data_IF_291446243552
#
_entry.id   IF_291446243552
#
_cell.length_a   1.000
_cell.length_b   1.000
_cell.length_c   1.000
_cell.angle_alpha   90.00
_cell.angle_beta   90.00
_cell.angle_gamma   90.00
#
_symmetry.space_group_name_H-M   'P 1'
#
loop_
_entity.id
_entity.type
_entity.pdbx_description
1 polymer ?
#
# COMPACT_ATOMS: atom_id res chain seq x y z
N UNK A 1 8.36 2.94 10.45
CA UNK A 1 7.90 2.05 9.97
C UNK A 1 6.40 3.48 9.04
N UNK A 2 5.80 3.54 9.85
CA UNK A 2 4.95 4.66 9.81
C UNK A 2 5.21 5.10 8.43
N UNK A 3 5.57 5.99 8.41
CA UNK A 3 6.09 7.21 7.26
C UNK A 3 6.29 6.37 5.95
N UNK A 4 7.15 5.19 5.90
CA UNK A 4 7.16 4.71 4.74
C UNK A 4 6.35 4.07 3.90
N UNK A 5 5.22 3.86 4.88
CA UNK A 5 4.06 2.75 4.85
C UNK A 5 3.41 4.53 3.94
N UNK A 6 3.17 5.41 4.73
CA UNK A 6 2.40 6.84 4.03
C UNK A 6 2.84 7.02 2.71
N UNK A 7 4.13 7.21 2.09
CA UNK A 7 5.04 7.25 1.08
C UNK A 7 4.74 5.91 0.17
N UNK A 8 4.53 4.74 -0.01
CA UNK A 8 4.11 3.56 -0.10
C UNK A 8 2.99 3.91 -0.95
N UNK A 9 1.80 4.14 0.16
CA UNK A 9 0.56 4.50 -0.10
C UNK A 9 0.09 5.23 -1.15
N UNK A 10 0.78 6.60 -1.02
CA UNK A 10 0.55 8.11 -1.83
C UNK A 10 1.38 7.10 -3.57
N UNK A 11 2.40 6.54 -2.98
CA UNK A 11 2.78 6.47 -4.89
C UNK A 11 1.80 5.24 -5.23
N UNK A 12 1.14 3.98 -4.96
CA UNK A 12 0.17 3.43 -5.22
C UNK A 12 -1.31 4.14 -5.62
N UNK A 13 -1.50 5.07 -4.85
CA UNK A 13 -2.62 5.97 -4.97
C UNK A 13 -2.57 6.64 -6.51
N UNK A 14 -1.62 7.45 -6.40
CA UNK A 14 -1.22 8.36 -7.81
C UNK A 14 -1.09 7.21 -9.12
N UNK A 15 -0.46 6.00 -9.21
CA UNK A 15 -0.70 5.17 -9.97
C UNK A 15 -1.73 4.55 -10.49
N UNK A 16 -2.77 4.36 -9.10
CA UNK A 16 -4.11 4.04 -9.67
C UNK A 16 -4.79 5.05 -9.59
N UNK A 17 -4.54 6.34 -9.66
CA UNK A 17 -5.42 7.38 -10.43
C UNK A 17 -4.46 7.49 -11.90
N UNK A 18 -3.02 7.27 -12.28
CA UNK A 18 -3.01 7.37 -14.12
C UNK A 18 -3.71 6.42 -14.62
N UNK A 19 -4.09 5.14 -13.54
CA UNK A 19 -4.62 3.94 -14.29
C UNK A 19 -5.95 4.28 -14.43
N UNK A 20 -6.77 5.46 -13.87
CA UNK A 20 -8.08 5.34 -14.37
C UNK A 20 -8.72 4.44 -13.16
N UNK A 21 -8.43 3.81 -11.82
CA UNK A 21 -9.39 3.27 -11.14
C UNK A 21 -9.41 4.12 -9.78
N UNK A 22 -10.74 3.26 -9.19
CA UNK A 22 -11.05 4.06 -8.45
C UNK A 22 -11.14 3.53 -7.02
N UNK A 23 -9.93 4.46 -6.33
CA UNK A 23 -9.71 4.42 -4.99
C UNK A 23 -10.20 3.74 -3.85
N UNK A 24 -11.77 4.02 -3.98
CA UNK A 24 -12.47 3.99 -2.78
C UNK A 24 -13.29 2.58 -2.82
N UNK A 25 -13.06 1.61 -3.93
CA UNK A 25 -13.69 0.37 -4.36
C UNK A 25 -12.48 -0.85 -3.98
N UNK A 26 -12.62 -0.70 -2.85
CA UNK A 26 -11.36 -1.88 -2.03
C UNK A 26 -12.42 -3.53 -2.24
N UNK A 27 -11.31 -4.50 -2.46
CA UNK A 27 -12.31 -5.90 -2.45
C UNK A 27 -11.70 -6.82 -1.09
N UNK A 28 -10.90 -6.39 0.05
CA UNK A 28 -10.60 -6.94 0.90
C UNK A 28 -10.29 -6.01 2.06
N UNK A 29 -10.37 -4.97 2.00
CA UNK A 29 -10.69 -3.60 3.31
C UNK A 29 -12.21 -3.77 2.45
N UNK A 30 -12.82 -3.69 3.62
CA UNK A 30 -14.31 -2.92 4.17
C UNK A 30 -14.55 -1.75 3.31
N UNK A 31 -15.17 -1.35 2.10
CA UNK A 31 -15.42 0.11 1.67
C UNK A 31 -16.01 0.67 3.53
N UNK A 32 -15.96 1.81 3.64
CA UNK A 32 -15.98 2.81 4.56
C UNK A 32 -15.78 4.32 3.52
N UNK A 33 -16.63 4.80 3.69
CA UNK A 33 -16.88 6.06 2.92
C UNK A 33 -15.35 7.01 3.41
N UNK A 34 -14.78 7.47 2.21
CA UNK A 34 -13.68 8.76 2.31
C UNK A 34 -12.42 7.79 2.37
N UNK A 35 -12.40 6.19 3.08
CA UNK A 35 -11.30 5.52 2.85
C UNK A 35 -10.61 5.51 1.40
N UNK A 36 -9.28 5.03 0.99
CA UNK A 36 -8.57 4.27 -0.36
C UNK A 36 -8.64 3.18 -0.05
N UNK A 37 -9.82 2.31 0.13
CA UNK A 37 -9.29 1.07 0.33
C UNK A 37 -8.21 -0.15 -0.69
N UNK A 38 -8.66 0.25 -2.32
CA UNK A 38 -7.54 -0.11 -2.99
C UNK A 38 -6.30 0.18 -2.83
N UNK A 39 -5.79 0.89 -2.35
CA UNK A 39 -4.82 1.75 -2.17
C UNK A 39 -4.03 0.71 -0.85
N UNK A 40 -4.84 0.50 0.37
CA UNK A 40 -4.74 -0.64 0.78
C UNK A 40 -4.24 -2.15 0.50
N UNK A 41 -5.13 -2.09 -0.13
CA UNK A 41 -5.12 -3.69 -0.77
C UNK A 41 -3.87 -3.51 -1.39
N UNK A 42 -3.33 -3.23 -2.90
CA UNK A 42 -2.29 -3.04 -3.18
C UNK A 42 -0.89 -2.92 -2.44
N UNK A 43 -1.17 -1.89 -1.78
CA UNK A 43 -0.04 -1.67 -0.30
C UNK A 43 0.72 -2.98 0.25
N UNK A 44 -0.22 -3.70 0.70
CA UNK A 44 -0.15 -5.41 1.33
C UNK A 44 0.89 -5.98 0.70
N UNK A 45 0.89 -6.02 -0.96
CA UNK A 45 1.98 -6.91 -1.49
C UNK A 45 3.32 -6.54 -2.06
N UNK A 46 3.10 -4.83 -1.54
CA UNK A 46 4.37 -4.54 -1.64
C UNK A 46 5.59 -3.84 -0.42
N UNK A 47 4.53 -4.23 0.92
CA UNK A 47 5.11 -3.95 2.24
C UNK A 47 6.25 -4.79 2.34
N UNK A 48 6.60 -6.36 2.07
CA UNK A 48 7.84 -6.83 2.21
C UNK A 48 9.25 -6.30 1.22
N UNK A 49 8.91 -5.50 0.31
CA UNK A 49 10.06 -4.60 -0.40
C UNK A 49 10.71 -3.61 0.02
N UNK A 50 9.44 -2.92 0.86
CA UNK A 50 9.53 -1.56 1.45
C UNK A 50 10.10 -2.04 3.01
N UNK A 51 9.97 -3.01 3.76
CA UNK A 51 10.19 -3.28 5.30
C UNK A 51 12.21 -3.98 4.89
N UNK A 52 12.06 -4.38 3.73
CA UNK A 52 13.64 -5.17 3.42
C UNK A 52 14.43 -4.07 3.32
N UNK A 53 13.93 -2.89 2.33
CA UNK A 53 14.88 -1.52 2.21
C UNK A 53 15.23 -0.74 3.01
N UNK A 54 13.99 -0.78 3.91
CA UNK A 54 14.13 0.29 5.57
C UNK A 54 15.04 -0.20 6.44
N UNK A 55 14.72 -1.84 6.80
CA UNK A 55 15.22 -2.05 7.71
C UNK A 55 17.06 -2.60 7.24
N UNK A 56 17.20 -2.71 6.00
CA UNK A 56 19.17 -2.86 5.49
C UNK A 56 19.25 -1.74 6.15
N UNK A 57 19.00 -0.56 5.26
CA UNK A 57 19.39 1.07 5.58
C UNK A 57 19.28 1.12 6.79
N UNK A 58 18.19 0.85 7.54
CA UNK A 58 18.70 1.11 9.18
C UNK A 58 19.51 0.68 10.22
N UNK A 59 19.62 -0.52 9.53
CA UNK A 59 20.77 -1.40 10.10
C UNK A 59 22.28 -1.31 10.03
N UNK A 60 22.08 -0.61 8.72
CA UNK A 60 23.72 0.42 8.58
C UNK A 60 23.84 1.69 8.18
N UNK A 61 22.88 2.11 9.26
CA UNK A 61 23.27 3.63 9.77
C UNK A 61 23.76 3.89 11.13
N UNK A 62 24.12 4.95 11.09
CA UNK A 62 24.62 5.68 12.56
C UNK A 62 23.56 6.89 13.05
N UNK A 63 23.00 6.38 14.24
CA UNK A 63 22.08 7.25 14.41
C UNK A 63 22.35 7.68 15.87
N UNK A 64 21.91 9.16 16.01
CA UNK A 64 21.66 10.14 16.98
C UNK A 64 20.47 10.50 17.39
N UNK A 65 20.60 11.18 18.90
CA UNK A 65 19.49 11.28 19.52
C UNK A 65 18.72 12.64 18.66
N UNK A 66 19.46 13.51 17.88
CA UNK A 66 18.83 14.51 17.24
C UNK A 66 18.05 13.91 16.04
N UNK A 67 18.21 12.65 15.79
CA UNK A 67 17.47 12.37 14.55
C UNK A 67 15.80 12.21 14.91
N UNK A 68 15.44 11.88 16.42
CA UNK A 68 14.06 11.55 16.48
C UNK A 68 13.81 13.36 17.46
N UNK A 69 12.43 13.80 17.35
CA UNK A 69 11.77 14.12 18.20
C UNK A 69 10.93 13.78 19.02
N UNK A 70 10.84 13.73 20.34
CA UNK A 70 9.57 13.76 21.58
C UNK A 70 9.18 15.22 21.33
N UNK A 71 7.30 14.79 21.48
CA UNK A 71 6.57 16.19 21.45
C UNK A 71 5.63 16.03 22.92
N UNK A 72 5.49 16.72 23.22
CA UNK A 72 4.78 17.15 24.00
C UNK A 72 3.48 15.85 24.87
N UNK A 73 3.22 15.42 23.96
CA UNK A 73 2.46 14.07 24.12
C UNK A 73 3.17 12.79 24.13
N UNK A 74 4.54 12.54 23.90
CA UNK A 74 5.44 11.58 24.45
C UNK A 74 5.10 10.56 22.47
N UNK A 75 4.96 11.15 21.82
CA UNK A 75 4.66 10.34 20.55
C UNK A 75 6.18 11.18 19.77
N UNK A 76 7.00 10.07 19.42
CA UNK A 76 8.53 9.61 18.71
C UNK A 76 8.06 10.21 17.09
N UNK A 77 8.77 11.43 17.09
CA UNK A 77 8.73 12.00 14.76
C UNK A 77 9.97 11.49 15.02
N UNK A 78 10.03 11.34 13.44
CA UNK A 78 11.62 11.01 12.36
C UNK A 78 11.79 12.73 12.32
N UNK A 79 12.96 13.38 12.59
CA UNK A 79 13.42 14.64 12.37
C UNK A 79 13.42 15.14 10.86
N UNK A 80 12.87 16.03 10.43
CA UNK A 80 12.42 16.74 9.33
C UNK A 80 13.59 16.28 8.14
N UNK A 81 15.11 16.54 8.68
CA UNK A 81 16.23 15.82 7.76
C UNK A 81 16.61 14.38 7.57
N UNK A 82 15.99 13.72 8.71
CA UNK A 82 16.23 12.00 8.41
C UNK A 82 14.61 11.55 7.53
N UNK A 83 13.76 12.32 8.04
CA UNK A 83 12.22 12.17 7.44
C UNK A 83 12.91 12.39 5.57
N UNK A 84 13.12 13.27 5.11
CA UNK A 84 13.66 13.25 3.74
C UNK A 84 14.82 12.38 3.33
N UNK A 85 15.82 11.69 4.32
CA UNK A 85 16.32 10.31 3.59
C UNK A 85 15.20 9.36 3.40
N UNK A 86 14.36 8.98 4.53
CA UNK A 86 14.05 8.17 4.69
C UNK A 86 12.88 7.95 3.17
N UNK A 87 12.20 8.98 2.67
CA UNK A 87 11.88 9.37 1.62
C UNK A 87 12.40 8.51 0.14
N UNK A 88 13.61 9.01 -0.09
CA UNK A 88 14.84 8.73 -1.23
C UNK A 88 14.88 6.73 -0.88
N UNK A 89 14.73 6.46 0.69
CA UNK A 89 14.91 5.21 0.79
C UNK A 89 13.82 4.57 0.89
N UNK A 90 12.22 5.06 0.84
CA UNK A 90 11.30 4.12 0.73
C UNK A 90 10.37 4.12 -0.79
N UNK A 91 11.30 5.17 -1.50
CA UNK A 91 10.29 4.65 -2.73
C UNK A 91 10.82 4.29 -3.60
N UNK A 92 10.01 3.36 -4.17
CA UNK A 92 10.04 2.01 -4.92
C UNK A 92 10.23 2.61 -5.96
N UNK A 93 10.72 2.38 -7.26
CA UNK A 93 10.81 2.16 -8.91
C UNK A 93 9.41 2.47 -9.36
N UNK A 94 8.78 3.21 -10.22
CA UNK A 94 7.71 3.07 -10.67
C UNK A 94 7.31 1.80 -11.16
N UNK A 95 8.00 1.35 -12.07
CA UNK A 95 7.90 -0.32 -12.71
C UNK A 95 7.56 -0.68 -11.81
N UNK A 96 8.11 -1.04 -10.29
CA UNK A 96 7.53 -2.33 -9.62
C UNK A 96 5.90 -1.95 -8.77
N UNK A 97 5.86 -0.65 -8.93
CA UNK A 97 4.38 -0.57 -8.69
C UNK A 97 3.39 -0.17 -9.71
N UNK A 98 4.04 -0.35 -10.81
CA UNK A 98 3.16 -0.15 -12.04
C UNK A 98 2.93 -1.89 -12.18
N UNK A 99 3.76 -3.10 -12.18
CA UNK A 99 3.58 -4.15 -12.11
C UNK A 99 2.62 -4.65 -11.10
N UNK A 100 2.78 -4.33 -9.93
CA UNK A 100 1.80 -4.96 -9.18
C UNK A 100 -0.07 -4.33 -9.39
N UNK A 101 -0.04 -3.39 -10.13
CA UNK A 101 -2.02 -2.78 -10.61
C UNK A 101 -1.78 -3.42 -11.50
N UNK A 102 -0.86 -4.01 -12.96
CA UNK A 102 -1.13 -4.63 -14.10
C UNK A 102 -1.60 -6.12 -13.70
N UNK A 103 -0.69 -6.78 -12.65
CA UNK A 103 -1.26 -7.70 -12.19
C UNK A 103 -2.44 -7.67 -11.43
N UNK A 104 -2.53 -6.69 -10.78
CA UNK A 104 -4.24 -6.59 -10.57
C UNK A 104 -5.56 -6.22 -11.18
N UNK A 105 -5.20 -5.56 -12.38
CA UNK A 105 -5.76 -5.51 -13.43
C UNK A 105 -6.37 -6.74 -14.47
N UNK A 106 -4.91 -7.50 -14.64
CA UNK A 106 -4.70 -8.52 -14.86
C UNK A 106 -6.28 -9.84 -14.09
N UNK A 107 -5.75 -9.94 -13.14
CA UNK A 107 -6.97 -10.58 -12.00
C UNK A 107 -8.25 -10.08 -12.04
N UNK A 108 -8.38 -8.97 -12.32
CA UNK A 108 -10.25 -8.66 -12.66
C UNK A 108 -10.67 -8.72 -13.67
N UNK A 109 -9.86 -8.68 -14.64
CA UNK A 109 -10.63 -9.38 -15.95
C UNK A 109 -10.43 -10.55 -16.37
N UNK A 110 -9.56 -11.40 -15.35
CA UNK A 110 -9.91 -12.98 -15.52
C UNK A 110 -11.08 -13.12 -14.48
N UNK A 111 -11.05 -12.44 -13.87
CA UNK A 111 -12.77 -12.77 -12.58
C UNK A 111 -13.65 -12.29 -13.46
N UNK A 112 -13.93 -11.31 -14.33
CA UNK A 112 -14.94 -10.72 -15.39
C UNK A 112 -15.17 -11.94 -16.20
N UNK A 113 -14.45 -12.31 -16.89
CA UNK A 113 -14.25 -12.96 -18.18
C UNK A 113 -14.79 -14.47 -17.59
N UNK A 114 -15.05 -14.64 -15.89
CA UNK A 114 -15.11 -16.05 -16.10
C UNK A 114 -16.86 -15.71 -15.68
N UNK A 115 -17.87 -16.83 -16.20
CA UNK A 115 -18.97 -16.62 -15.98
C UNK A 115 -19.30 -17.38 -14.39
N UNK A 116 -19.74 -16.67 -13.67
CA UNK A 116 -20.18 -16.77 -12.36
C UNK A 116 -21.30 -17.71 -12.50
N UNK A 117 -20.64 -18.93 -12.02
CA UNK A 117 -21.37 -20.20 -11.81
C UNK A 117 -22.63 -19.78 -10.88
N UNK A 118 -23.24 -19.05 -10.67
CA UNK A 118 -24.98 -19.49 -10.19
C UNK A 118 -24.75 -20.50 -10.13
N UNK A 119 -24.97 -20.51 -8.44
CA UNK A 119 -24.35 -21.45 -7.38
C UNK A 119 -26.01 -22.33 -7.77
N UNK A 120 -26.60 -23.39 -8.88
CA UNK A 120 -27.24 -23.64 -9.04
C UNK A 120 -28.44 -23.96 -7.61
N UNK A 121 -29.55 -23.36 -8.08
CA UNK A 121 -30.85 -23.58 -6.84
C UNK A 121 -31.00 -25.14 -6.80
N UNK A 122 -30.61 -25.35 -5.34
CA UNK A 122 -31.01 -26.84 -5.22
C UNK A 122 -32.44 -26.59 -4.43
N UNK A 123 -33.00 -27.18 -4.89
CA UNK A 123 -34.82 -27.77 -5.23
C UNK A 123 -34.52 -27.98 -3.56
N UNK A 124 -35.49 -28.32 -2.46
CA UNK A 124 -35.48 -28.12 -1.24
C UNK A 124 -37.11 -27.76 -0.95
N UNK A 125 -37.85 -29.26 -1.78
CA UNK A 125 -39.34 -29.72 -1.67
C UNK A 125 -39.71 -29.89 0.14
N UNK A 126 -40.34 -29.14 0.70
CA UNK A 126 -40.61 -29.60 1.51
C UNK A 126 -42.04 -28.92 1.54
#
# INVERSE_FOLDING_TARGET
MNYAYAILAGQVERALQIAGLDVAVGNLHADQDGRASLVFDLVEPLRPVVDRTIFTWVANQRWRRSDFVLDRQGVIRVHPQLARVVVTKALLPDGVIRDEINAYVGLLKRLGDKPLKLATQQTLNI
#
